data_IF_452555054556
#
_entry.id   IF_452555054556
#
_cell.length_a   1.000
_cell.length_b   1.000
_cell.length_c   1.000
_cell.angle_alpha   90.00
_cell.angle_beta   90.00
_cell.angle_gamma   90.00
#
_symmetry.space_group_name_H-M   'P 1'
#
loop_
_entity.id
_entity.type
_entity.pdbx_description
1 polymer ?
#
# COMPACT_ATOMS: atom_id res chain seq x y z
N UNK A 1 -10.68 55.57 -10.94
CA UNK A 1 -9.93 55.10 -12.26
C UNK A 1 -9.10 53.96 -11.59
N UNK A 2 -10.33 52.98 -11.73
CA UNK A 2 -10.41 51.95 -13.24
C UNK A 2 -8.55 51.53 -13.49
N UNK A 3 -8.76 50.29 -13.76
CA UNK A 3 -9.61 49.06 -13.72
C UNK A 3 -8.76 48.36 -14.20
N UNK A 4 -9.02 46.27 -13.62
CA UNK A 4 -7.98 45.32 -14.19
C UNK A 4 -8.91 44.44 -13.45
N UNK A 5 -9.80 43.88 -14.24
CA UNK A 5 -11.12 42.33 -13.64
C UNK A 5 -10.95 41.65 -14.33
N UNK A 6 -10.45 40.39 -14.07
CA UNK A 6 -10.64 39.10 -14.14
C UNK A 6 -11.61 37.92 -13.28
N UNK A 7 -12.54 37.68 -13.90
CA UNK A 7 -13.85 37.15 -12.98
C UNK A 7 -13.43 35.75 -13.34
N UNK A 8 -13.86 34.79 -12.09
CA UNK A 8 -14.75 33.96 -12.05
C UNK A 8 -15.86 34.21 -11.35
N UNK A 9 -17.17 33.77 -12.69
CA UNK A 9 -18.79 33.99 -12.09
C UNK A 9 -19.04 32.80 -11.54
N UNK A 10 -19.83 32.95 -10.94
CA UNK A 10 -20.84 32.23 -10.26
C UNK A 10 -21.36 31.52 -9.17
N UNK A 11 -20.97 31.81 -8.25
CA UNK A 11 -22.11 32.43 -6.57
C UNK A 11 -22.73 32.94 -6.69
N UNK A 12 -23.88 32.32 -6.23
CA UNK A 12 -25.07 33.97 -5.97
C UNK A 12 -25.15 33.76 -4.55
N UNK A 13 -24.37 34.58 -4.10
CA UNK A 13 -24.36 35.36 -2.41
C UNK A 13 -25.99 36.07 -2.42
N UNK A 14 -26.71 35.77 -1.69
CA UNK A 14 -27.98 36.11 -0.84
C UNK A 14 -27.59 36.53 0.20
N UNK A 15 -27.62 38.16 -0.01
CA UNK A 15 -27.01 39.61 1.05
C UNK A 15 -28.81 39.56 1.74
N UNK A 16 -28.98 39.88 3.19
CA UNK A 16 -30.34 40.04 3.55
C UNK A 16 -29.43 41.13 4.85
N UNK A 17 -30.22 42.34 5.34
CA UNK A 17 -29.61 43.48 6.19
C UNK A 17 -30.86 43.23 7.37
N UNK A 18 -29.44 43.55 8.63
CA UNK A 18 -29.92 43.86 9.89
C UNK A 18 -29.60 44.83 10.65
N UNK A 19 -29.65 45.59 11.12
CA UNK A 19 -28.79 46.66 11.83
C UNK A 19 -28.75 46.09 13.23
N UNK A 20 -27.41 46.18 13.84
CA UNK A 20 -26.95 46.27 15.33
C UNK A 20 -26.02 47.32 15.86
N UNK A 21 -26.18 48.12 16.10
CA UNK A 21 -25.10 48.91 17.34
C UNK A 21 -24.71 48.65 18.49
N UNK A 22 -23.65 47.91 18.71
CA UNK A 22 -22.57 48.14 19.82
C UNK A 22 -21.54 47.89 19.41
N UNK A 23 -20.30 47.80 20.81
CA UNK A 23 -19.20 48.45 20.65
C UNK A 23 -17.97 47.09 20.57
N UNK A 24 -16.78 47.37 19.84
CA UNK A 24 -15.66 46.59 19.50
C UNK A 24 -15.22 45.33 19.87
N UNK A 25 -15.19 44.80 20.98
CA UNK A 25 -14.64 43.96 21.71
C UNK A 25 -14.70 42.51 21.99
N UNK A 26 -16.28 43.01 22.88
CA UNK A 26 -17.50 41.88 23.41
C UNK A 26 -18.18 41.31 22.07
N UNK A 27 -18.46 41.82 20.94
CA UNK A 27 -18.91 41.27 19.88
C UNK A 27 -18.42 40.22 19.15
N UNK A 28 -17.35 39.65 19.31
CA UNK A 28 -17.12 38.42 17.68
C UNK A 28 -17.47 37.38 18.80
N UNK A 29 -17.26 37.09 20.35
CA UNK A 29 -17.59 35.92 21.06
C UNK A 29 -19.06 36.27 21.07
N UNK A 30 -20.39 37.53 21.64
CA UNK A 30 -21.13 37.94 21.45
C UNK A 30 -22.23 36.81 20.39
N UNK A 31 -21.70 37.34 18.99
CA UNK A 31 -22.04 37.45 17.86
C UNK A 31 -21.99 36.13 17.25
N UNK A 32 -20.70 35.41 17.78
CA UNK A 32 -20.81 33.58 17.08
C UNK A 32 -21.98 32.58 18.28
N UNK A 33 -22.28 33.25 19.37
CA UNK A 33 -23.27 32.80 20.29
C UNK A 33 -24.33 32.87 20.03
N UNK A 34 -24.81 34.19 19.29
CA UNK A 34 -26.33 34.64 18.78
C UNK A 34 -26.36 33.64 17.19
N UNK A 35 -25.10 33.49 16.42
CA UNK A 35 -25.28 32.25 15.36
C UNK A 35 -25.99 31.24 15.97
N UNK A 36 -25.36 30.62 17.06
CA UNK A 36 -25.26 29.26 17.53
C UNK A 36 -26.46 29.07 17.94
N UNK A 37 -27.32 30.11 18.94
CA UNK A 37 -28.70 29.98 19.35
C UNK A 37 -29.39 30.30 18.52
N UNK A 38 -29.68 30.94 17.56
CA UNK A 38 -30.47 31.51 16.11
C UNK A 38 -30.81 31.02 14.95
N UNK A 39 -29.59 29.83 15.39
CA UNK A 39 -28.82 29.12 13.55
C UNK A 39 -30.27 28.83 12.96
N UNK A 40 -31.62 28.41 13.63
CA UNK A 40 -32.71 27.73 12.76
C UNK A 40 -33.58 28.82 12.09
N UNK A 41 -33.29 30.17 12.89
CA UNK A 41 -34.67 31.03 12.34
C UNK A 41 -33.62 31.43 11.03
N UNK A 42 -32.08 31.85 11.33
CA UNK A 42 -31.45 32.37 10.03
C UNK A 42 -31.76 31.35 8.62
N UNK A 43 -31.63 30.09 8.97
CA UNK A 43 -31.81 29.35 8.04
C UNK A 43 -33.24 29.71 7.22
N UNK A 44 -34.30 29.66 8.36
CA UNK A 44 -35.70 29.99 7.40
C UNK A 44 -35.61 31.71 6.63
N UNK A 45 -34.97 32.34 7.02
CA UNK A 45 -34.95 33.84 6.77
C UNK A 45 -34.24 34.12 4.96
N UNK A 46 -32.82 33.16 5.04
CA UNK A 46 -32.90 33.18 3.43
C UNK A 46 -33.22 32.26 2.49
N UNK A 47 -34.52 31.27 3.06
CA UNK A 47 -35.11 30.77 2.03
C UNK A 47 -34.83 29.56 1.37
N UNK A 48 -33.21 29.25 1.77
CA UNK A 48 -32.46 28.08 1.39
C UNK A 48 -32.91 26.33 1.96
N UNK A 49 -32.88 25.73 1.56
CA UNK A 49 -33.25 24.32 1.93
C UNK A 49 -32.10 23.80 2.62
N UNK A 50 -32.83 23.32 3.72
CA UNK A 50 -31.86 22.79 4.73
C UNK A 50 -30.50 21.81 4.11
N UNK A 51 -30.22 21.39 3.11
CA UNK A 51 -29.78 20.37 2.60
C UNK A 51 -28.70 21.16 1.51
N UNK A 52 -28.98 22.84 1.29
CA UNK A 52 -28.06 22.79 0.50
C UNK A 52 -27.23 24.44 0.98
N UNK A 53 -27.27 24.16 2.30
CA UNK A 53 -26.19 25.36 2.79
C UNK A 53 -25.23 24.80 3.44
N UNK A 54 -23.77 24.71 2.98
CA UNK A 54 -22.87 24.64 2.65
C UNK A 54 -22.38 25.19 4.51
N UNK A 55 -22.12 26.58 4.54
CA UNK A 55 -21.60 27.23 5.69
C UNK A 55 -22.26 28.66 5.90
N UNK A 56 -22.59 29.63 7.16
CA UNK A 56 -22.96 30.70 7.40
C UNK A 56 -21.52 31.43 8.07
N UNK A 57 -21.35 32.38 7.02
CA UNK A 57 -20.22 33.11 7.68
C UNK A 57 -20.70 34.29 8.06
N UNK A 58 -19.82 35.77 8.91
CA UNK A 58 -19.72 36.68 9.39
C UNK A 58 -18.99 37.80 9.03
N UNK A 59 -18.85 39.09 8.68
CA UNK A 59 -17.98 39.45 8.07
C UNK A 59 -18.52 41.04 8.77
N UNK A 60 -17.32 41.79 9.47
CA UNK A 60 -17.46 43.12 10.06
C UNK A 60 -17.11 44.43 9.41
N UNK A 61 -17.81 45.31 8.57
CA UNK A 61 -17.57 46.31 7.96
C UNK A 61 -17.19 47.25 9.46
N UNK A 62 -15.85 47.67 8.84
CA UNK A 62 -15.63 49.14 9.65
C UNK A 62 -15.69 50.30 9.62
N UNK A 63 -16.73 50.75 8.06
CA UNK A 63 -16.79 52.24 7.74
C UNK A 63 -18.19 52.56 8.06
N UNK A 64 -18.89 51.16 7.65
CA UNK A 64 -20.31 51.57 8.08
C UNK A 64 -20.97 51.17 9.44
N UNK A 65 -19.53 50.44 10.51
CA UNK A 65 -20.05 49.71 11.97
C UNK A 65 -20.94 48.90 11.85
N UNK A 66 -20.93 47.78 11.16
CA UNK A 66 -22.34 46.97 11.06
C UNK A 66 -21.22 45.45 10.77
N UNK A 67 -21.91 44.47 11.49
CA UNK A 67 -22.12 42.94 10.89
C UNK A 67 -22.84 42.45 9.20
N UNK A 68 -22.34 41.79 8.77
CA UNK A 68 -22.79 41.31 7.25
C UNK A 68 -22.48 39.75 7.56
N UNK A 69 -23.96 39.06 7.55
CA UNK A 69 -23.98 37.95 7.22
C UNK A 69 -24.47 36.65 6.18
N UNK A 70 -23.50 36.13 5.69
CA UNK A 70 -23.85 35.83 3.90
C UNK A 70 -24.02 34.12 4.46
N UNK A 71 -24.64 33.33 3.58
CA UNK A 71 -24.67 32.39 3.59
C UNK A 71 -24.12 31.71 1.91
N UNK A 72 -23.29 30.49 2.07
CA UNK A 72 -22.72 30.02 0.99
C UNK A 72 -23.76 28.78 0.75
N UNK A 73 -25.04 28.92 -0.95
CA UNK A 73 -25.14 27.96 -0.60
C UNK A 73 -24.62 27.04 -2.35
N UNK A 74 -24.80 25.87 -2.60
CA UNK A 74 -23.94 24.99 -3.71
C UNK A 74 -24.91 25.39 -5.16
N UNK A 75 -24.54 26.12 -6.12
CA UNK A 75 -24.95 26.45 -7.58
C UNK A 75 -23.94 25.65 -8.05
N UNK A 76 -24.22 24.87 -8.75
CA UNK A 76 -23.65 23.92 -9.83
C UNK A 76 -22.41 22.79 -9.28
N UNK A 77 -23.10 21.61 -9.79
CA UNK A 77 -22.57 20.41 -9.59
C UNK A 77 -20.52 20.45 -10.29
N UNK A 78 -19.98 20.92 -9.35
CA UNK A 78 -18.14 20.40 -9.46
C UNK A 78 -18.10 19.49 -8.40
N UNK A 79 -18.40 18.33 -8.76
CA UNK A 79 -18.05 17.57 -7.95
C UNK A 79 -16.85 17.39 -7.63
N UNK A 80 -16.00 17.71 -6.89
CA UNK A 80 -14.65 17.39 -6.24
C UNK A 80 -14.68 16.03 -5.84
N UNK A 81 -15.66 14.82 -6.03
CA UNK A 81 -15.00 13.59 -6.15
C UNK A 81 -13.92 13.35 -6.53
N UNK A 82 -13.03 12.82 -5.27
CA UNK A 82 -11.47 12.28 -5.57
C UNK A 82 -11.96 11.35 -7.16
N UNK A 83 -10.81 12.17 -7.84
CA UNK A 83 -10.61 11.01 -8.55
C UNK A 83 -9.95 9.64 -8.37
N UNK A 84 -10.55 8.48 -8.39
CA UNK A 84 -10.41 7.32 -8.07
C UNK A 84 -9.28 7.00 -8.42
N UNK A 85 -7.85 6.13 -7.84
CA UNK A 85 -6.75 6.08 -8.28
C UNK A 85 -7.01 4.52 -9.05
N UNK A 86 -6.62 4.08 -10.27
CA UNK A 86 -6.43 2.73 -10.95
C UNK A 86 -5.61 2.60 -11.34
N UNK A 87 -5.14 1.10 -11.59
CA UNK A 87 -3.52 0.92 -11.69
C UNK A 87 -3.04 1.19 -13.32
N UNK A 88 -2.42 1.32 -13.26
CA UNK A 88 -1.62 1.38 -14.99
C UNK A 88 -1.20 0.77 -15.43
N UNK A 89 -1.45 -0.68 -14.82
CA UNK A 89 -1.20 -1.42 -15.98
C UNK A 89 -1.99 -2.89 -15.27
N UNK A 90 -3.00 -4.18 -16.27
CA UNK A 90 -3.16 -5.08 -15.23
C UNK A 90 -4.55 -4.39 -14.97
N UNK A 91 -4.97 -3.63 -14.92
CA UNK A 91 -6.24 -2.46 -14.73
C UNK A 91 -7.63 -3.49 -14.70
N UNK A 92 -7.83 -4.02 -15.66
CA UNK A 92 -9.29 -4.92 -15.65
C UNK A 92 -9.35 -6.33 -16.10
N UNK A 93 -7.98 -6.55 -15.60
CA UNK A 93 -7.77 -8.45 -15.46
C UNK A 93 -8.71 -9.03 -14.96
N UNK A 94 -9.02 -9.05 -13.89
CA UNK A 94 -10.40 -9.46 -12.92
C UNK A 94 -11.89 -8.96 -14.04
N UNK A 95 -12.09 -7.88 -14.40
CA UNK A 95 -12.80 -7.32 -15.23
C UNK A 95 -13.62 -8.41 -16.06
N UNK A 96 -12.55 -8.72 -17.02
CA UNK A 96 -12.37 -9.57 -18.21
C UNK A 96 -12.53 -11.40 -17.64
N UNK A 97 -11.91 -11.61 -16.56
CA UNK A 97 -11.91 -12.86 -15.84
C UNK A 97 -13.43 -13.53 -15.44
N UNK A 98 -13.79 -14.48 -16.08
CA UNK A 98 -15.30 -15.22 -15.33
C UNK A 98 -15.36 -15.17 -13.98
N UNK A 99 -16.41 -14.65 -13.42
CA UNK A 99 -16.58 -14.33 -11.82
C UNK A 99 -15.87 -15.66 -10.67
N UNK A 100 -16.32 -16.42 -11.31
CA UNK A 100 -15.49 -18.09 -10.44
C UNK A 100 -14.19 -17.95 -10.05
N UNK A 101 -13.07 -17.28 -11.18
CA UNK A 101 -11.71 -17.00 -10.85
C UNK A 101 -11.50 -15.50 -9.65
N UNK A 102 -12.13 -14.80 -9.13
CA UNK A 102 -11.79 -13.87 -8.01
C UNK A 102 -13.40 -13.69 -7.15
N UNK A 103 -14.34 -14.79 -7.01
CA UNK A 103 -15.03 -14.50 -6.20
C UNK A 103 -14.82 -16.07 -5.16
N UNK A 104 -13.79 -15.37 -4.60
CA UNK A 104 -13.43 -17.02 -3.65
C UNK A 104 -14.16 -17.11 -2.32
N UNK A 105 -15.83 -16.18 -2.03
CA UNK A 105 -16.41 -16.17 -1.06
C UNK A 105 -17.36 -17.40 -1.52
N UNK A 106 -17.59 -17.61 -2.50
CA UNK A 106 -18.56 -18.87 -3.23
C UNK A 106 -17.37 -20.34 -3.61
N UNK A 107 -16.47 -19.99 -3.30
CA UNK A 107 -15.39 -21.44 -3.50
C UNK A 107 -15.89 -22.60 -2.61
N UNK A 108 -16.01 -23.83 -2.97
CA UNK A 108 -15.99 -25.02 -2.22
C UNK A 108 -14.66 -25.59 -2.30
N UNK A 109 -13.93 -25.85 -1.21
CA UNK A 109 -12.49 -26.56 -0.84
C UNK A 109 -13.07 -27.98 -0.81
N UNK A 110 -12.46 -28.57 -1.99
CA UNK A 110 -12.23 -30.49 -1.63
C UNK A 110 -10.82 -30.27 -0.70
N UNK A 111 -11.08 -30.87 1.02
CA UNK A 111 -10.29 -31.07 1.60
C UNK A 111 -9.51 -32.94 1.34
N UNK A 112 -8.22 -32.79 1.32
CA UNK A 112 -7.76 -33.98 1.52
C UNK A 112 -6.91 -34.43 2.70
N UNK A 113 -6.64 -35.91 2.92
CA UNK A 113 -6.72 -36.29 4.36
C UNK A 113 -5.39 -35.98 4.98
N UNK A 114 -5.60 -35.44 6.70
CA UNK A 114 -4.64 -34.97 7.15
C UNK A 114 -3.46 -36.25 7.72
N UNK A 115 -4.21 -37.29 7.75
CA UNK A 115 -3.37 -38.43 7.84
C UNK A 115 -2.08 -38.76 7.10
N UNK A 116 -2.42 -38.12 5.46
CA UNK A 116 -1.30 -37.87 4.35
C UNK A 116 0.05 -37.69 5.02
N UNK A 117 0.18 -36.35 6.22
CA UNK A 117 1.49 -35.85 6.80
C UNK A 117 1.77 -35.68 8.08
N UNK A 118 2.73 -36.08 8.23
CA UNK A 118 3.22 -35.87 9.43
C UNK A 118 4.28 -34.88 9.68
N UNK A 119 4.04 -34.12 10.39
CA UNK A 119 4.70 -33.18 11.59
C UNK A 119 6.41 -33.60 11.90
N UNK A 120 7.31 -32.89 11.42
CA UNK A 120 8.73 -33.58 11.99
C UNK A 120 9.04 -32.10 12.90
N UNK A 121 9.02 -31.14 12.68
CA UNK A 121 9.51 -29.45 13.46
C UNK A 121 8.64 -28.69 13.07
N UNK A 122 8.35 -27.62 13.96
CA UNK A 122 8.25 -26.48 13.54
C UNK A 122 9.12 -25.45 13.11
N UNK A 123 9.34 -24.68 12.61
CA UNK A 123 10.15 -24.04 11.36
C UNK A 123 9.46 -22.63 11.51
N UNK A 124 8.29 -22.28 12.08
CA UNK A 124 7.91 -20.83 12.06
C UNK A 124 6.28 -20.41 12.41
N UNK A 125 6.28 -19.43 13.09
CA UNK A 125 4.95 -18.69 13.43
C UNK A 125 4.42 -17.37 13.16
N UNK A 126 3.72 -17.26 12.30
CA UNK A 126 3.00 -16.08 11.77
C UNK A 126 1.77 -16.14 12.84
N UNK A 127 1.22 -14.33 12.72
CA UNK A 127 0.33 -13.98 13.34
C UNK A 127 -1.12 -15.01 13.30
N UNK A 128 -1.50 -15.62 11.85
CA UNK A 128 -2.26 -16.24 11.73
C UNK A 128 -2.24 -17.70 11.24
N UNK A 129 -1.01 -18.06 11.62
CA UNK A 129 -0.81 -19.30 11.06
C UNK A 129 0.24 -19.99 12.59
N UNK A 130 0.63 -21.32 12.28
CA UNK A 130 1.86 -21.95 12.55
C UNK A 130 2.48 -22.93 11.45
N UNK A 131 3.97 -23.08 11.15
CA UNK A 131 4.35 -23.44 10.26
C UNK A 131 5.45 -24.38 10.67
N UNK A 132 5.42 -25.56 9.78
CA UNK A 132 5.71 -26.80 10.37
C UNK A 132 6.95 -27.56 8.99
N UNK A 133 7.64 -28.37 9.01
CA UNK A 133 8.28 -28.99 8.03
C UNK A 133 7.13 -30.45 8.64
N UNK A 134 7.02 -30.76 7.56
CA UNK A 134 6.80 -32.23 7.54
C UNK A 134 6.68 -33.40 6.95
N UNK A 135 6.41 -34.63 6.18
CA UNK A 135 6.77 -35.18 5.08
C UNK A 135 5.39 -35.97 4.70
N UNK A 136 5.01 -36.27 3.71
CA UNK A 136 4.06 -37.09 3.00
C UNK A 136 4.89 -38.29 3.17
N UNK A 137 3.56 -38.72 3.90
CA UNK A 137 3.85 -40.69 4.03
C UNK A 137 3.38 -41.27 2.97
N UNK A 138 2.77 -41.09 1.50
CA UNK A 138 2.55 -41.64 0.78
C UNK A 138 3.23 -42.22 -0.28
N UNK A 139 4.51 -40.71 -0.38
CA UNK A 139 5.66 -40.86 -1.16
C UNK A 139 6.74 -40.32 -0.72
N UNK A 140 7.13 -40.57 0.79
CA UNK A 140 8.08 -39.93 1.84
C UNK A 140 8.74 -38.51 0.84
N UNK A 141 8.19 -37.73 0.32
CA UNK A 141 8.70 -36.17 0.23
C UNK A 141 8.34 -35.20 1.22
N UNK A 142 9.35 -34.51 1.63
CA UNK A 142 9.20 -33.46 2.20
C UNK A 142 8.49 -32.19 2.17
N UNK A 143 7.75 -31.92 2.96
CA UNK A 143 6.79 -30.76 2.91
C UNK A 143 6.54 -29.59 3.67
N UNK A 144 6.14 -28.29 3.79
CA UNK A 144 6.01 -27.72 4.74
C UNK A 144 3.93 -27.21 5.12
N UNK A 145 3.42 -27.54 6.18
CA UNK A 145 2.64 -27.86 6.68
C UNK A 145 2.29 -26.34 7.17
N UNK A 146 1.10 -25.81 7.10
CA UNK A 146 0.86 -24.57 7.77
C UNK A 146 -0.45 -24.40 7.99
N UNK A 147 -0.17 -24.74 9.18
CA UNK A 147 -1.43 -24.93 10.30
C UNK A 147 -2.23 -23.23 10.58
N UNK A 148 -3.53 -23.42 10.18
CA UNK A 148 -4.50 -22.16 10.19
C UNK A 148 -4.64 -21.43 11.53
N UNK A 149 -4.69 -20.51 12.13
CA UNK A 149 -4.84 -20.08 13.62
C UNK A 149 -6.83 -20.04 13.15
N UNK A 150 -7.41 -19.85 14.00
CA UNK A 150 -8.58 -19.41 13.84
C UNK A 150 -8.99 -18.00 13.23
N UNK A 151 -9.02 -18.10 12.18
CA UNK A 151 -9.38 -16.65 11.27
C UNK A 151 -11.09 -16.94 10.39
N UNK A 152 -11.08 -15.66 10.09
CA UNK A 152 -12.93 -15.25 9.32
C UNK A 152 -12.44 -16.84 8.32
N UNK A 153 -13.39 -17.76 7.75
CA UNK A 153 -13.43 -18.61 6.59
C UNK A 153 -13.42 -17.82 5.40
N UNK A 154 -13.83 -16.31 4.98
CA UNK A 154 -13.70 -15.38 4.09
C UNK A 154 -12.04 -15.81 3.47
N UNK A 155 -11.17 -15.51 4.67
CA UNK A 155 -9.94 -15.14 5.06
C UNK A 155 -9.32 -16.68 4.16
N UNK A 156 -9.39 -17.44 4.81
CA UNK A 156 -9.10 -18.68 4.10
C UNK A 156 -9.20 -19.26 2.67
N UNK A 157 -10.42 -19.20 2.21
CA UNK A 157 -11.03 -19.07 0.86
C UNK A 157 -10.07 -18.15 0.10
N UNK A 158 -10.00 -17.01 0.40
CA UNK A 158 -9.24 -15.90 -0.56
C UNK A 158 -7.66 -16.72 -0.50
N UNK A 159 -7.39 -17.32 0.59
CA UNK A 159 -5.81 -17.67 0.20
C UNK A 159 -5.61 -18.93 -0.21
N UNK A 160 -6.56 -19.70 -0.10
CA UNK A 160 -6.62 -21.13 -1.42
C UNK A 160 -6.13 -20.70 -3.11
N UNK A 161 -7.66 -19.24 -3.04
CA UNK A 161 -8.15 -19.22 -4.19
C UNK A 161 -7.17 -18.83 -4.86
N UNK A 162 -6.37 -17.29 -4.52
CA UNK A 162 -5.22 -16.87 -5.14
C UNK A 162 -3.86 -18.13 -5.27
N UNK A 163 -3.65 -19.05 -4.19
CA UNK A 163 -2.54 -19.53 -4.36
C UNK A 163 -3.05 -20.82 -5.12
N UNK A 164 -4.23 -21.47 -5.80
CA UNK A 164 -4.80 -22.12 -6.95
C UNK A 164 -4.60 -21.06 -8.30
N UNK A 165 -4.96 -20.13 -7.92
CA UNK A 165 -5.24 -19.22 -9.72
C UNK A 165 -3.46 -19.22 -10.00
N UNK A 166 -2.45 -18.95 -8.85
CA UNK A 166 -0.92 -18.77 -8.75
C UNK A 166 0.05 -20.19 -9.36
N UNK A 167 -0.55 -21.42 -8.59
CA UNK A 167 0.11 -22.30 -9.06
C UNK A 167 0.54 -22.56 -10.65
N UNK A 168 1.99 -22.96 -10.52
CA UNK A 168 2.62 -23.36 -11.35
C UNK A 168 3.21 -21.78 -12.60
N UNK A 169 2.91 -20.73 -11.96
CA UNK A 169 3.93 -19.09 -11.78
C UNK A 169 5.13 -19.31 -11.28
N UNK A 170 6.10 -18.40 -12.34
CA UNK A 170 7.37 -18.33 -12.07
C UNK A 170 7.60 -17.53 -10.30
N UNK A 171 8.15 -18.52 -9.66
CA UNK A 171 8.72 -18.14 -8.39
C UNK A 171 7.79 -18.19 -7.03
N UNK A 172 6.32 -18.84 -7.62
CA UNK A 172 5.39 -18.64 -6.75
C UNK A 172 5.61 -20.16 -6.11
N UNK A 173 5.31 -20.07 -4.28
CA UNK A 173 5.12 -21.21 -3.75
C UNK A 173 4.35 -22.20 -4.37
N UNK A 174 3.78 -23.38 -4.53
CA UNK A 174 3.53 -24.31 -4.92
C UNK A 174 2.81 -25.01 -3.82
N UNK A 175 0.73 -24.88 -3.77
CA UNK A 175 -0.47 -25.69 -3.03
C UNK A 175 -0.04 -26.57 -3.54
N UNK A 176 0.24 -27.89 -2.50
CA UNK A 176 0.55 -28.98 -3.25
C UNK A 176 -1.25 -29.80 -2.53
N UNK A 177 -1.66 -29.20 -1.64
CA UNK A 177 -2.85 -29.83 -0.84
C UNK A 177 -3.63 -29.23 0.15
N UNK A 178 -4.62 -29.25 0.69
CA UNK A 178 -5.11 -28.61 1.97
C UNK A 178 -6.18 -29.66 2.32
N UNK A 179 -6.00 -29.74 3.71
CA UNK A 179 -6.30 -30.61 4.78
C UNK A 179 -6.89 -29.92 5.65
N UNK A 180 -7.58 -31.31 6.46
CA UNK A 180 -8.27 -30.31 7.72
C UNK A 180 -8.38 -31.21 8.79
N UNK A 181 -8.19 -31.10 10.21
CA UNK A 181 -8.03 -32.22 11.34
C UNK A 181 -9.58 -32.40 11.49
N UNK A 182 -9.71 -33.88 11.43
CA UNK A 182 -11.03 -34.52 11.62
C UNK A 182 -12.34 -33.96 12.91
N UNK A 183 -10.98 -33.66 13.56
CA UNK A 183 -11.78 -33.64 15.07
C UNK A 183 -12.22 -32.05 15.60
N UNK A 184 -10.96 -31.29 15.52
CA UNK A 184 -10.80 -29.73 15.65
C UNK A 184 -11.21 -28.92 14.16
N UNK A 185 -11.43 -29.42 13.12
CA UNK A 185 -11.82 -29.20 11.85
C UNK A 185 -10.24 -27.80 11.91
N UNK A 186 -9.38 -27.48 12.03
CA UNK A 186 -8.34 -26.44 11.77
C UNK A 186 -7.73 -27.12 10.99
N UNK A 187 -8.10 -25.67 9.44
CA UNK A 187 -7.06 -26.05 8.53
C UNK A 187 -6.19 -25.97 8.29
N UNK A 188 -5.08 -26.78 7.14
CA UNK A 188 -3.94 -26.75 7.15
C UNK A 188 -3.60 -27.24 5.50
N UNK A 189 -2.53 -26.33 5.27
CA UNK A 189 -2.32 -25.65 3.88
C UNK A 189 -0.87 -26.37 3.83
N UNK A 190 -0.96 -27.41 2.55
CA UNK A 190 0.42 -28.55 2.46
C UNK A 190 1.03 -27.41 1.31
N UNK A 191 2.25 -27.40 1.27
CA UNK A 191 3.33 -26.70 0.56
C UNK A 191 4.88 -27.71 -0.04
N UNK A 192 5.01 -26.98 -1.08
CA UNK A 192 6.86 -27.76 -1.47
C UNK A 192 7.34 -27.31 -0.38
N UNK A 193 8.51 -28.13 0.22
CA UNK A 193 9.74 -27.65 0.95
C UNK A 193 11.02 -26.95 -0.13
N UNK A 194 11.36 -26.36 0.83
CA UNK A 194 12.26 -25.38 0.22
C UNK A 194 13.66 -24.72 1.52
N UNK A 195 14.49 -25.46 0.72
CA UNK A 195 15.74 -25.39 1.62
C UNK A 195 16.43 -24.13 2.26
N UNK A 196 15.88 -23.13 2.87
CA UNK A 196 15.73 -21.74 3.08
C UNK A 196 16.51 -21.24 4.05
N UNK A 197 17.81 -20.43 3.74
CA UNK A 197 18.49 -19.73 4.36
C UNK A 197 17.86 -18.42 5.27
N UNK A 198 17.89 -18.36 6.02
CA UNK A 198 17.34 -17.06 6.90
C UNK A 198 17.78 -16.06 6.64
N UNK A 199 17.21 -14.83 5.78
CA UNK A 199 17.94 -13.65 4.88
C UNK A 199 18.30 -12.85 6.24
N UNK A 200 18.54 -12.76 7.27
CA UNK A 200 19.68 -12.73 8.53
C UNK A 200 21.01 -12.74 8.30
N UNK A 201 21.05 -14.00 7.64
CA UNK A 201 22.16 -14.65 7.69
C UNK A 201 22.76 -14.45 6.03
N UNK A 202 21.93 -15.07 5.18
CA UNK A 202 22.23 -14.90 3.67
C UNK A 202 22.44 -13.35 3.19
N UNK A 203 21.67 -12.32 3.24
CA UNK A 203 21.44 -11.16 3.02
C UNK A 203 23.01 -10.61 2.71
N UNK A 204 23.59 -10.17 4.53
CA UNK A 204 25.13 -10.10 4.57
C UNK A 204 26.09 -10.40 3.48
N UNK A 205 26.15 -11.68 2.83
CA UNK A 205 26.67 -12.79 2.30
C UNK A 205 26.96 -12.26 0.34
N UNK A 206 25.56 -11.85 0.49
CA UNK A 206 25.10 -11.65 -0.86
C UNK A 206 25.71 -10.63 -1.86
N UNK A 207 26.16 -10.64 -2.93
CA UNK A 207 27.74 -9.91 -4.16
C UNK A 207 26.39 -9.52 -4.33
N UNK A 208 27.22 -8.05 -5.01
CA UNK A 208 26.24 -7.19 -6.01
C UNK A 208 25.57 -8.21 -6.99
N UNK A 209 25.46 -9.10 -7.61
CA UNK A 209 25.32 -9.91 -8.62
C UNK A 209 24.10 -10.61 -8.33
N UNK A 210 24.63 -11.53 -6.91
CA UNK A 210 23.33 -12.05 -6.16
C UNK A 210 22.03 -10.89 -5.98
N UNK A 211 22.03 -10.35 -5.48
CA UNK A 211 21.10 -9.39 -5.63
C UNK A 211 20.48 -8.86 -6.14
N UNK A 212 20.88 -8.42 -7.40
CA UNK A 212 20.51 -7.94 -8.96
C UNK A 212 19.72 -9.78 -9.40
N UNK A 213 20.20 -10.65 -8.99
CA UNK A 213 19.69 -12.32 -9.35
C UNK A 213 18.13 -12.13 -8.47
N UNK A 214 18.64 -12.25 -7.43
CA UNK A 214 17.10 -12.25 -6.70
C UNK A 214 16.23 -11.09 -6.22
N UNK A 215 16.83 -10.15 -6.78
CA UNK A 215 15.44 -9.08 -6.94
C UNK A 215 15.01 -9.62 -8.20
N UNK A 216 15.71 -9.66 -9.53
CA UNK A 216 15.39 -10.05 -10.60
C UNK A 216 14.34 -11.28 -10.46
N UNK A 217 14.81 -12.44 -9.57
CA UNK A 217 13.49 -13.59 -9.64
C UNK A 217 12.18 -13.27 -8.70
N UNK A 218 12.48 -12.42 -7.84
CA UNK A 218 11.49 -11.54 -6.97
C UNK A 218 10.16 -11.02 -8.09
N UNK A 219 10.77 -10.45 -8.79
CA UNK A 219 10.20 -9.23 -10.16
C UNK A 219 9.25 -10.42 -10.60
N UNK A 220 10.09 -11.54 -11.07
CA UNK A 220 9.21 -12.62 -12.38
C UNK A 220 7.90 -12.95 -11.12
N UNK A 221 8.24 -13.26 -9.78
CA UNK A 221 6.86 -13.48 -9.12
C UNK A 221 5.94 -12.25 -9.18
N UNK A 222 6.37 -11.19 -8.76
CA UNK A 222 5.40 -10.03 -8.86
C UNK A 222 4.57 -9.57 -9.91
N UNK A 223 5.58 -9.41 -11.13
CA UNK A 223 4.82 -9.13 -12.73
C UNK A 223 3.74 -10.80 -12.76
N UNK A 224 4.25 -11.25 -12.60
CA UNK A 224 3.11 -12.81 -12.84
C UNK A 224 2.07 -12.75 -12.08
N UNK A 225 2.13 -12.07 -10.87
CA UNK A 225 0.83 -12.16 -9.26
C UNK A 225 0.16 -10.70 -10.32
N UNK A 226 0.61 -9.83 -10.03
CA UNK A 226 0.31 -8.69 -11.02
C UNK A 226 -1.02 -8.90 -12.45
N UNK A 227 0.06 -9.57 -12.97
CA UNK A 227 -0.55 -10.16 -14.37
C UNK A 227 -1.88 -10.76 -14.44
N UNK A 228 -2.18 -11.72 -13.40
CA UNK A 228 -3.20 -12.66 -12.78
C UNK A 228 -4.17 -11.72 -11.96
N UNK A 229 -3.62 -10.08 -11.60
CA UNK A 229 -4.79 -9.45 -11.02
C UNK A 229 -4.78 -9.92 -10.02
N UNK A 230 -3.74 -9.72 -8.45
CA UNK A 230 -3.61 -9.90 -7.54
C UNK A 230 -2.17 -9.52 -7.03
N UNK A 231 -2.41 -8.74 -6.13
CA UNK A 231 -1.80 -7.78 -5.46
C UNK A 231 -1.11 -8.85 -3.84
N UNK A 232 -0.12 -8.81 -3.55
CA UNK A 232 0.55 -9.63 -2.42
C UNK A 232 0.72 -9.08 -1.42
N UNK A 233 0.62 -8.12 -1.28
CA UNK A 233 0.44 -6.75 -0.03
C UNK A 233 0.98 -7.11 1.16
N UNK A 234 2.41 -8.00 1.54
CA UNK A 234 2.96 -8.08 2.18
C UNK A 234 4.26 -8.89 1.78
N UNK A 235 4.65 -8.38 0.85
CA UNK A 235 6.33 -8.02 0.50
C UNK A 235 7.24 -8.27 1.41
N UNK A 236 8.21 -9.19 1.56
CA UNK A 236 9.01 -8.50 2.98
C UNK A 236 10.40 -9.93 2.69
N UNK A 237 11.67 -9.71 3.56
CA UNK A 237 12.35 -10.56 3.37
C UNK A 237 12.07 -12.38 3.95
N UNK A 238 10.97 -11.85 5.02
CA UNK A 238 10.68 -12.88 5.68
C UNK A 238 9.98 -13.80 4.52
N UNK A 239 8.88 -13.43 3.94
CA UNK A 239 8.36 -14.21 2.36
C UNK A 239 8.91 -14.54 1.51
N UNK A 240 10.09 -14.24 1.31
CA UNK A 240 11.29 -14.36 -0.02
C UNK A 240 12.15 -15.65 0.26
N UNK A 241 11.89 -16.99 0.45
CA UNK A 241 12.26 -18.17 0.24
C UNK A 241 13.52 -18.30 -0.73
N UNK A 242 14.58 -18.78 -0.19
CA UNK A 242 16.09 -18.35 -0.92
C UNK A 242 16.57 -19.87 -0.41
N UNK A 243 16.48 -20.92 -1.57
CA UNK A 243 17.80 -21.74 -1.93
C UNK A 243 18.91 -21.23 -2.27
N UNK A 244 19.97 -20.65 -1.78
CA UNK A 244 20.97 -20.10 -2.60
C UNK A 244 22.07 -21.10 -2.95
N UNK A 245 21.70 -22.40 -2.72
CA UNK A 245 23.03 -23.24 -3.39
C UNK A 245 22.01 -23.83 -4.80
N UNK A 246 20.91 -23.90 -4.58
CA UNK A 246 20.07 -24.09 -5.88
C UNK A 246 19.52 -22.85 -6.58
N UNK A 247 20.28 -21.82 -6.60
CA UNK A 247 19.52 -20.18 -6.79
C UNK A 247 18.60 -20.49 -7.01
N UNK A 248 17.79 -21.00 -6.15
CA UNK A 248 16.36 -20.66 -6.25
C UNK A 248 15.32 -19.78 -5.53
N UNK A 249 14.16 -19.10 -5.90
CA UNK A 249 13.76 -18.40 -4.61
C UNK A 249 11.82 -18.92 -5.21
N UNK A 250 11.40 -18.27 -3.68
CA UNK A 250 9.78 -18.79 -3.93
C UNK A 250 9.21 -17.69 -2.78
N UNK A 251 8.01 -16.11 -3.54
CA UNK A 251 7.89 -15.56 -2.89
C UNK A 251 6.04 -16.76 -2.29
N UNK A 252 6.49 -16.27 -0.95
CA UNK A 252 5.40 -17.18 0.04
C UNK A 252 4.51 -16.81 1.20
N UNK A 253 3.70 -16.79 1.81
CA UNK A 253 2.89 -16.55 2.57
C UNK A 253 1.79 -15.20 2.02
N UNK A 254 0.32 -15.80 0.59
CA UNK A 254 0.06 -15.24 -0.16
C UNK A 254 -1.42 -15.06 1.24
N UNK A 255 -1.87 -14.68 2.49
CA UNK A 255 -2.76 -14.82 3.47
C UNK A 255 -2.95 -13.25 3.34
N UNK A 256 -2.25 -12.34 2.70
CA UNK A 256 -2.75 -10.81 2.92
C UNK A 256 -3.30 -10.87 2.00
N UNK A 257 -2.62 -10.88 0.71
CA UNK A 257 -3.07 -10.75 -0.73
C UNK A 257 -4.33 -10.93 -1.34
N UNK A 258 -4.86 -10.06 -2.50
CA UNK A 258 -6.02 -10.10 -2.93
C UNK A 258 -6.50 -9.49 -4.12
N UNK A 259 -7.83 -9.98 -4.62
CA UNK A 259 -7.97 -9.50 -6.13
C UNK A 259 -7.91 -8.09 -6.33
N UNK A 260 -7.33 -7.75 -7.43
CA UNK A 260 -7.56 -5.96 -7.59
C UNK A 260 -8.64 -5.79 -8.84
N UNK A 261 -9.54 -4.72 -8.02
CA UNK A 261 -10.43 -4.20 -8.94
C UNK A 261 -10.37 -3.10 -9.34
N UNK A 262 -10.13 -1.82 -10.38
CA UNK A 262 -10.62 -0.55 -10.57
C UNK A 262 -11.51 0.05 -9.42
N UNK A 263 -11.17 1.14 -9.17
CA UNK A 263 -12.12 1.41 -8.05
C UNK A 263 -12.74 0.84 -6.80
N UNK A 264 -11.86 -0.23 -6.31
CA UNK A 264 -11.87 -0.70 -5.14
C UNK A 264 -11.44 -0.38 -4.17
N UNK A 265 -12.13 0.28 -3.15
CA UNK A 265 -10.89 0.81 -1.93
C UNK A 265 -11.37 -0.91 -1.19
N UNK A 266 -9.62 -0.63 -0.72
CA UNK A 266 -8.88 -1.93 0.19
C UNK A 266 -8.22 -1.45 1.73
N UNK A 267 -8.60 -2.58 2.55
CA UNK A 267 -7.69 -2.02 3.61
C UNK A 267 -6.59 -1.59 3.67
N UNK A 268 -6.34 -0.86 4.44
CA UNK A 268 -4.84 -0.29 5.01
C UNK A 268 -3.98 -0.91 5.74
N UNK A 269 -4.52 -1.39 6.68
CA UNK A 269 -4.13 -2.72 7.55
C UNK A 269 -3.37 -3.67 7.14
N UNK A 270 -2.58 -3.49 6.19
CA UNK A 270 -2.05 -4.83 5.46
C UNK A 270 -0.35 -4.67 5.55
N UNK A 271 0.50 -5.53 4.66
CA UNK A 271 1.61 -5.15 4.89
C UNK A 271 2.26 -5.46 6.57
N UNK A 272 3.84 -5.18 6.50
CA UNK A 272 4.52 -5.13 7.87
C UNK A 272 5.47 -4.01 8.16
N UNK A 273 5.33 -3.57 9.08
CA UNK A 273 4.99 -1.63 9.37
C UNK A 273 6.45 -0.80 7.85
N UNK A 274 7.37 -1.94 8.66
CA UNK A 274 8.71 -0.83 7.53
C UNK A 274 8.79 -1.48 6.27
N UNK A 275 7.69 -2.31 5.78
CA UNK A 275 7.06 -2.20 3.78
C UNK A 275 6.16 -1.78 3.86
N UNK A 276 5.81 -0.70 4.41
CA UNK A 276 4.31 -0.27 4.34
C UNK A 276 4.67 0.87 3.38
N UNK A 277 3.56 1.14 2.08
CA UNK A 277 3.76 2.15 1.06
C UNK A 277 3.18 3.69 1.89
N UNK A 278 3.65 4.76 1.54
CA UNK A 278 2.94 5.70 1.72
C UNK A 278 1.21 5.89 2.09
N UNK A 279 0.64 5.12 0.76
CA UNK A 279 -0.64 5.23 0.82
C UNK A 279 -1.39 4.57 1.65
N UNK A 280 -0.90 3.29 2.93
CA UNK A 280 -1.18 3.09 3.46
C UNK A 280 -0.80 3.86 4.78
N UNK A 281 -0.32 4.89 5.10
CA UNK A 281 0.19 5.10 6.11
C UNK A 281 -0.81 6.98 5.94
N UNK A 282 -1.52 6.94 5.25
CA UNK A 282 -1.99 8.58 4.78
C UNK A 282 -3.36 8.30 4.41
N UNK A 283 -3.70 6.66 4.31
CA UNK A 283 -5.27 6.09 4.24
C UNK A 283 -5.66 6.41 2.85
N UNK A 284 -5.07 6.21 1.92
CA UNK A 284 -5.48 5.84 0.82
C UNK A 284 -5.91 4.30 0.40
N UNK A 285 -6.88 4.12 0.03
CA UNK A 285 -7.81 2.68 0.03
C UNK A 285 -7.87 2.55 -1.26
N UNK A 286 -7.93 3.04 -2.15
CA UNK A 286 -8.12 2.61 -3.59
C UNK A 286 -6.38 2.61 -4.56
N UNK A 287 -5.66 2.12 -3.54
CA UNK A 287 -4.34 1.23 -3.81
C UNK A 287 -4.03 0.28 -5.06
N UNK A 288 -3.23 0.26 -5.24
CA UNK A 288 -2.98 -1.31 -6.47
C UNK A 288 -1.82 -1.98 -6.70
N UNK A 289 -1.23 -2.88 -7.59
CA UNK A 289 -0.04 -3.59 -7.40
C UNK A 289 1.18 -2.99 -7.04
N UNK A 290 1.07 -1.07 -7.36
CA UNK A 290 2.43 -0.71 -6.76
C UNK A 290 2.58 -0.65 -5.52
N UNK A 291 1.86 -1.37 -4.58
CA UNK A 291 2.02 -1.01 -3.17
C UNK A 291 3.37 -2.18 -2.98
N UNK A 292 3.45 -3.47 -3.77
CA UNK A 292 4.62 -4.25 -3.48
C UNK A 292 5.51 -3.79 -4.27
N UNK A 293 5.62 -2.81 -5.13
CA UNK A 293 6.43 -1.68 -5.65
C UNK A 293 7.22 -1.22 -4.79
N UNK A 294 7.01 -0.48 -3.81
CA UNK A 294 7.08 0.37 -2.76
C UNK A 294 7.87 -0.65 -1.94
N UNK A 295 7.82 -1.83 -1.29
CA UNK A 295 8.02 -3.07 -0.55
C UNK A 295 9.04 -3.41 -0.69
N UNK A 296 8.95 -3.37 -2.24
CA UNK A 296 10.69 -4.15 -2.66
C UNK A 296 11.45 -3.41 -3.14
N UNK A 297 11.24 -1.95 -2.76
CA UNK A 297 12.09 -0.78 -2.96
C UNK A 297 12.70 -0.83 -1.30
N UNK A 298 11.91 -1.24 -0.30
CA UNK A 298 12.48 -0.88 0.96
C UNK A 298 13.07 -2.21 1.31
N UNK A 299 12.53 -3.46 0.71
CA UNK A 299 14.01 -4.66 0.70
C UNK A 299 15.46 -4.15 0.15
N UNK A 300 15.20 -3.39 -1.40
CA UNK A 300 16.26 -3.23 -2.15
C UNK A 300 16.71 -2.60 -1.29
N UNK A 301 16.55 -1.46 -0.65
CA UNK A 301 17.40 -0.27 -0.01
C UNK A 301 18.12 -0.78 0.96
N UNK A 302 17.16 -1.68 1.67
CA UNK A 302 17.81 -2.66 3.00
C UNK A 302 18.96 -3.52 2.74
N UNK A 303 18.74 -3.81 1.33
CA UNK A 303 19.84 -5.01 1.08
C UNK A 303 21.66 -4.38 0.34
N UNK A 304 21.27 -3.17 -0.19
CA UNK A 304 22.34 -2.22 -1.12
C UNK A 304 23.53 -1.58 0.41
N UNK A 305 22.27 -1.22 1.32
CA UNK A 305 22.64 -0.02 2.32
C UNK A 305 23.06 -0.72 3.17
N UNK A 306 22.71 -2.05 3.50
CA UNK A 306 22.84 -3.01 4.80
C UNK A 306 22.76 -2.06 5.89
N UNK A 307 21.32 -1.87 5.47
CA UNK A 307 20.78 -0.96 6.61
C UNK A 307 19.29 -1.94 6.93
N UNK A 308 18.85 -2.78 7.76
CA UNK A 308 17.52 -3.55 7.73
C UNK A 308 16.89 -3.51 9.33
N UNK A 309 15.77 -2.76 9.08
CA UNK A 309 15.42 -2.41 8.53
C UNK A 309 15.39 -0.78 7.66
N UNK A 310 15.17 -0.83 6.44
CA UNK A 310 15.84 0.71 5.65
C UNK A 310 15.12 2.34 6.22
N UNK A 311 13.27 1.69 6.60
CA UNK A 311 12.81 2.88 7.39
C UNK A 311 12.77 2.25 8.08
N UNK A 312 12.75 2.61 10.05
CA UNK A 312 12.47 2.10 10.78
C UNK A 312 11.85 3.09 11.89
N UNK A 313 10.67 3.01 11.72
CA UNK A 313 9.57 3.69 12.55
C UNK A 313 8.87 2.67 13.65
N UNK A 314 8.90 3.60 14.54
CA UNK A 314 8.48 2.86 16.30
C UNK A 314 6.22 2.14 16.03
N UNK A 315 6.08 3.33 15.02
CA UNK A 315 4.75 2.89 14.78
C UNK A 315 4.35 3.65 13.65
N UNK A 316 3.19 2.86 13.03
CA UNK A 316 2.85 3.92 11.37
C UNK A 316 3.03 5.34 11.82
N UNK A 317 2.87 5.92 12.24
CA UNK A 317 2.90 7.79 12.68
C UNK A 317 4.61 7.81 12.25
N UNK A 318 5.06 7.26 13.13
CA UNK A 318 6.63 7.59 12.99
C UNK A 318 7.30 6.67 11.48
N UNK A 319 6.86 5.74 11.06
CA UNK A 319 7.23 5.20 9.76
C UNK A 319 7.13 6.37 8.74
N UNK A 320 5.78 7.18 8.17
CA UNK A 320 5.53 7.90 7.59
C UNK A 320 6.91 9.52 7.84
N UNK A 321 7.02 9.39 9.16
CA UNK A 321 8.27 10.21 9.66
C UNK A 321 9.67 9.87 8.84
N UNK A 322 9.90 8.82 9.30
CA UNK A 322 11.06 8.10 8.72
C UNK A 322 11.42 7.99 6.97
N UNK A 323 9.95 8.17 6.30
CA UNK A 323 9.98 8.16 5.15
C UNK A 323 10.26 9.77 4.73
N UNK A 324 9.34 10.74 4.97
CA UNK A 324 9.56 11.70 5.02
C UNK A 324 10.76 12.71 5.48
N UNK A 325 11.96 12.15 6.00
CA UNK A 325 13.55 12.32 6.33
C UNK A 325 13.98 11.96 5.20
N UNK A 326 14.02 10.93 4.69
CA UNK A 326 14.71 10.60 3.38
C UNK A 326 14.03 11.15 2.38
N UNK A 327 12.71 11.23 1.43
CA UNK A 327 12.15 11.64 0.46
C UNK A 327 11.94 13.09 0.62
N UNK A 328 12.07 13.63 1.82
CA UNK A 328 11.43 15.25 1.69
C UNK A 328 10.25 15.48 1.87
N UNK A 329 9.53 16.68 2.82
CA UNK A 329 8.70 16.46 3.08
C UNK A 329 7.25 17.50 1.93
N UNK A 330 8.07 18.19 0.67
CA UNK A 330 7.32 18.84 -0.29
C UNK A 330 6.78 17.86 -1.10
N UNK A 331 7.46 16.38 -1.93
CA UNK A 331 7.12 15.59 -2.57
C UNK A 331 6.06 14.89 -1.94
N UNK A 332 6.00 14.55 -0.38
CA UNK A 332 4.60 14.60 0.11
C UNK A 332 3.26 14.90 0.03
N UNK A 333 4.04 16.58 0.19
CA UNK A 333 2.88 17.41 0.40
C UNK A 333 2.52 17.50 -1.25
N UNK A 334 3.19 16.93 -2.37
CA UNK A 334 2.51 17.16 -3.46
C UNK A 334 1.56 16.11 -4.20
N UNK A 335 1.84 14.94 -3.57
CA UNK A 335 0.99 13.48 -3.53
C UNK A 335 -0.18 13.53 -2.46
N UNK A 336 0.09 14.26 -1.23
CA UNK A 336 -1.25 14.40 -0.72
C UNK A 336 -2.37 15.54 -1.22
N UNK A 337 -1.90 16.48 -2.00
CA UNK A 337 -2.61 17.79 -2.30
C UNK A 337 -3.43 16.65 -4.07
N UNK A 338 -2.29 16.05 -4.48
CA UNK A 338 -3.07 15.51 -5.66
C UNK A 338 -4.22 14.55 -5.26
N UNK A 339 -4.27 13.65 -4.66
CA UNK A 339 -5.16 12.31 -3.80
C UNK A 339 -6.19 13.40 -3.21
N UNK A 340 -5.53 14.42 -2.80
CA UNK A 340 -7.13 15.25 -1.53
C UNK A 340 -6.96 14.82 -0.61
N UNK A 341 -5.75 14.04 0.00
CA UNK A 341 -5.43 13.94 1.40
C UNK A 341 -5.31 14.69 2.57
N UNK A 342 -5.66 15.00 3.36
CA UNK A 342 -5.29 15.34 4.99
C UNK A 342 -4.89 14.72 6.29
N UNK A 343 -3.67 14.76 6.48
CA UNK A 343 -2.97 14.29 7.10
C UNK A 343 -3.68 14.41 9.31
N UNK A 344 -4.04 14.06 10.02
CA UNK A 344 -4.22 14.61 10.94
C UNK A 344 -3.00 15.28 11.79
N UNK A 345 -3.31 16.44 12.51
CA UNK A 345 -2.96 17.51 12.63
C UNK A 345 -2.05 17.28 13.71
N UNK A 346 -1.95 16.07 14.83
CA UNK A 346 -0.91 15.89 15.08
C UNK A 346 0.41 14.69 13.81
N UNK A 347 -0.11 14.12 13.16
CA UNK A 347 0.79 13.97 12.45
C UNK A 347 1.33 14.66 11.52
N UNK A 348 0.42 15.76 11.15
CA UNK A 348 1.55 16.91 10.01
C UNK A 348 2.09 17.45 11.00
N UNK A 349 2.63 17.93 12.26
CA UNK A 349 3.19 18.27 13.28
C UNK A 349 4.72 17.60 13.10
N UNK A 350 4.20 15.86 13.52
CA UNK A 350 5.33 15.33 13.73
C UNK A 350 6.06 15.34 12.78
N UNK A 351 5.54 15.13 11.00
CA UNK A 351 6.16 14.65 9.80
C UNK A 351 7.24 15.83 10.00
N UNK A 352 6.33 17.24 10.04
CA UNK A 352 7.55 18.50 9.70
C UNK A 352 7.57 18.84 8.80
N UNK A 353 9.11 19.41 8.62
CA UNK A 353 9.67 19.85 7.14
C UNK A 353 10.64 19.13 7.25
N UNK A 354 11.11 18.68 5.88
CA UNK A 354 12.35 17.88 5.56
C UNK A 354 12.71 18.26 4.47
N UNK A 355 14.23 18.40 3.69
CA UNK A 355 14.35 18.40 1.90
C UNK A 355 14.86 17.05 2.06
N UNK A 356 14.40 16.25 0.73
CA UNK A 356 14.81 14.78 0.07
C UNK A 356 16.75 15.22 -0.08
N UNK A 357 17.11 13.82 1.12
CA UNK A 357 18.21 13.31 1.16
C UNK A 357 18.45 12.75 -0.25
N UNK A 358 19.71 12.84 -0.87
CA UNK A 358 20.50 11.72 -1.85
C UNK A 358 20.86 10.97 -1.18
N UNK A 359 20.62 9.59 -1.86
CA UNK A 359 20.98 8.91 -1.64
C UNK A 359 22.50 7.99 -1.71
N UNK A 360 23.43 9.02 -2.03
CA UNK A 360 25.02 8.87 -1.28
C UNK A 360 24.80 9.27 -0.14
N UNK A 361 24.23 10.00 0.69
CA UNK A 361 24.25 9.78 2.35
C UNK A 361 24.21 8.76 3.19
N UNK A 362 23.82 7.69 2.14
CA UNK A 362 23.52 6.25 2.90
C UNK A 362 24.63 5.07 2.91
N UNK A 363 25.58 5.47 1.90
CA UNK A 363 26.81 4.75 1.29
C UNK A 363 28.27 4.73 2.12
N UNK A 364 28.76 4.02 2.57
CA UNK A 364 29.65 4.26 3.54
C UNK A 364 30.63 3.00 3.00
N UNK A 365 32.51 2.94 3.56
CA UNK A 365 33.06 1.73 3.78
C UNK A 365 32.09 0.06 2.97
N UNK A 366 31.39 0.43 4.12
CA UNK A 366 30.62 -1.37 4.58
C UNK A 366 29.50 -1.86 2.98
N UNK A 367 29.37 -0.71 2.83
CA UNK A 367 27.86 -1.27 1.19
C UNK A 367 28.69 -0.45 0.04
N UNK A 368 29.60 0.49 -0.09
CA UNK A 368 29.66 0.88 -1.40
C UNK A 368 30.43 -0.11 -2.66
N UNK A 369 30.29 -1.31 -2.06
CA UNK A 369 30.83 -2.09 -3.09
C UNK A 369 29.42 -2.57 -3.92
N UNK A 370 27.73 -2.48 -3.59
CA UNK A 370 27.05 -3.22 -3.73
C UNK A 370 26.15 -1.92 -4.63
N UNK A 371 26.53 -0.98 -4.20
CA UNK A 371 26.30 0.57 -5.08
C UNK A 371 26.98 1.28 -5.58
N UNK A 372 25.71 0.92 -6.97
CA UNK A 372 26.00 1.88 -8.71
C UNK A 372 25.05 2.78 -9.00
N UNK A 373 25.43 3.25 -9.86
CA UNK A 373 24.63 4.60 -10.35
C UNK A 373 23.49 3.86 -10.97
N UNK A 374 23.17 2.38 -11.25
CA UNK A 374 22.24 1.74 -11.91
C UNK A 374 21.35 1.48 -10.68
N UNK A 375 21.99 1.17 -9.58
CA UNK A 375 20.98 0.76 -8.04
C UNK A 375 20.51 2.10 -7.79
N UNK A 376 21.05 2.59 -7.68
CA UNK A 376 20.27 3.82 -6.89
C UNK A 376 19.33 4.71 -7.94
N UNK A 377 19.87 4.55 -9.50
CA UNK A 377 18.47 4.98 -9.97
C UNK A 377 17.43 4.02 -9.70
N UNK A 378 17.51 2.39 -10.10
CA UNK A 378 16.62 1.44 -9.86
C UNK A 378 15.51 2.00 -8.45
N UNK A 379 16.59 2.57 -7.90
CA UNK A 379 15.59 2.80 -6.04
C UNK A 379 15.06 3.62 -6.08
N UNK A 380 15.74 5.00 -6.93
CA UNK A 380 14.67 6.38 -6.85
C UNK A 380 12.94 6.00 -7.33
N UNK A 381 13.64 5.09 -8.55
CA UNK A 381 12.43 4.42 -9.52
C UNK A 381 11.19 4.06 -8.51
N UNK A 382 11.61 3.42 -7.82
CA UNK A 382 10.84 2.33 -6.92
C UNK A 382 10.08 2.76 -5.39
N UNK A 383 10.72 3.95 -4.78
CA UNK A 383 10.47 4.92 -3.61
C UNK A 383 10.12 6.15 -4.20
N UNK A 384 9.08 6.22 -4.52
CA UNK A 384 8.06 7.20 -4.67
C UNK A 384 6.56 7.66 -3.87
N UNK A 385 6.34 8.65 -3.69
CA UNK A 385 5.52 9.06 -2.91
C UNK A 385 4.31 8.26 -3.15
N UNK A 386 3.82 8.84 -4.90
CA UNK A 386 2.65 9.00 -5.98
C UNK A 386 3.27 7.58 -6.35
N UNK A 387 2.14 6.83 -5.95
CA UNK A 387 2.84 5.30 -6.16
C UNK A 387 1.92 5.16 -7.98
N UNK A 388 1.33 6.16 -8.04
CA UNK A 388 1.44 6.04 -10.20
C UNK A 388 2.67 5.88 -10.57
N UNK A 389 3.78 6.81 -10.14
CA UNK A 389 5.40 7.30 -10.60
C UNK A 389 6.17 5.60 -10.35
N UNK A 390 5.65 5.11 -10.02
CA UNK A 390 6.68 3.92 -9.58
C UNK A 390 6.95 2.81 -10.69
N UNK A 391 7.99 2.41 -10.60
CA UNK A 391 7.97 1.12 -11.57
C UNK A 391 6.85 0.46 -11.62
N UNK A 392 6.57 -0.77 -12.40
CA UNK A 392 5.71 -1.60 -12.54
C UNK A 392 6.86 -2.94 -12.31
N UNK A 393 6.76 -3.69 -11.90
CA UNK A 393 7.23 -4.99 -11.86
C UNK A 393 8.14 -5.78 -13.12
N UNK A 394 7.45 -5.16 -14.52
CA UNK A 394 7.68 -5.00 -15.90
C UNK A 394 8.64 -4.64 -16.11
N UNK A 395 8.29 -3.18 -16.00
CA UNK A 395 9.05 -2.16 -16.01
C UNK A 395 10.70 -2.30 -15.33
N UNK A 396 10.56 -2.60 -14.18
CA UNK A 396 11.54 -3.05 -13.03
C UNK A 396 12.60 -3.78 -13.81
N UNK A 397 11.74 -5.20 -14.54
CA UNK A 397 12.48 -6.03 -15.12
C UNK A 397 13.51 -5.89 -15.93
N UNK A 398 13.04 -4.56 -16.95
CA UNK A 398 13.56 -4.34 -18.03
C UNK A 398 15.05 -3.10 -17.91
N UNK A 399 14.67 -2.47 -16.49
CA UNK A 399 15.89 -1.90 -15.78
C UNK A 399 17.18 -2.20 -16.04
N UNK A 400 18.08 -0.68 -16.65
CA UNK A 400 19.64 -1.45 -16.55
C UNK A 400 20.28 -2.10 -15.85
N UNK A 401 20.10 -2.03 -14.68
CA UNK A 401 20.40 -2.70 -13.26
C UNK A 401 20.57 -3.93 -13.81
N UNK A 402 19.19 -5.00 -14.27
CA UNK A 402 19.09 -6.08 -14.39
C UNK A 402 19.77 -6.79 -16.03
N UNK A 403 20.77 -5.67 -17.07
CA UNK A 403 21.32 -5.99 -17.47
C UNK A 403 21.98 -7.26 -17.96
N UNK A 404 22.66 -7.50 -16.98
CA UNK A 404 23.96 -8.83 -16.76
C UNK A 404 22.96 -9.31 -16.54
N UNK A 405 22.41 -9.81 -15.22
CA UNK A 405 21.16 -10.92 -14.98
C UNK A 405 20.37 -11.35 -16.62
N UNK A 406 19.62 -10.51 -17.21
CA UNK A 406 19.20 -10.81 -18.50
C UNK A 406 20.07 -11.59 -19.58
N UNK A 407 21.31 -11.06 -19.45
CA UNK A 407 22.24 -11.74 -20.64
C UNK A 407 22.67 -12.91 -19.99
N UNK A 408 22.48 -13.52 -18.97
CA UNK A 408 22.71 -14.50 -18.37
C UNK A 408 21.54 -15.74 -18.68
N UNK A 409 20.68 -15.23 -18.32
CA UNK A 409 19.48 -16.01 -18.56
C UNK A 409 19.09 -16.74 -20.01
N UNK A 410 19.28 -15.53 -21.02
CA UNK A 410 19.59 -15.06 -22.68
C UNK A 410 20.20 -16.82 -22.68
N UNK A 411 21.77 -16.53 -22.28
CA UNK A 411 22.76 -17.30 -22.92
C UNK A 411 22.03 -18.61 -22.38
N UNK A 412 21.62 -18.93 -21.39
CA UNK A 412 21.13 -20.69 -20.90
C UNK A 412 19.95 -20.93 -21.55
N UNK A 413 19.34 -20.13 -22.12
CA UNK A 413 17.96 -20.90 -23.27
C UNK A 413 19.21 -21.26 -24.68
N UNK A 414 19.63 -20.58 -24.40
CA UNK A 414 20.27 -20.71 -26.49
C UNK A 414 20.59 -22.25 -26.37
N UNK A 415 21.43 -22.71 -24.97
CA UNK A 415 22.28 -23.89 -24.91
C UNK A 415 21.46 -24.84 -24.04
#
# INVERSE_FOLDING_TARGET
MACGSCSLGGENAVNARKGANIGKKFLINGAYNFIRKNLRQIHNFFDIPQERLLKVGMTYDCESNRFWIFALSSSSSCDLTRSMSQARVYTDVNVHRPREYWDYESLTVQWGDQDDYEVVRKVGRGKYSEVFEGINVTNNERCIIKILKPVKKKKIKREIKILQNLCGGPNVVKLLDIVRDQHSKTPSLIFEYVNSTDFKVLYPTLTDYDIRYYIYELLKALDYCHSQGIMHRDVKPHNVMIDHELRKLRLIDWGLAEFYHPGKEYNVRVASRYFKGPELLVDLQDYDYSLDMWSLGCMFAGMIFRKEPFFYGHDNHDQLVKIAKVLGTDELNAYLNKYHLELDPQLDALVGRHSRKPWSRFINADNQHLVSPESIDFLDKLLRYDHQDRLTAKEAMAHPYFHQVRAAENSRMRT
#
